data_IF_064463097932
#
_entry.id   IF_064463097932
#
_cell.length_a   1.000
_cell.length_b   1.000
_cell.length_c   1.000
_cell.angle_alpha   90.00
_cell.angle_beta   90.00
_cell.angle_gamma   90.00
#
_symmetry.space_group_name_H-M   'P 1'
#
loop_
_entity.id
_entity.type
_entity.pdbx_description
1 polymer ?
#
# COMPACT_ATOMS: atom_id res chain seq x y z
N UNK A 1 64.38 -40.96 -30.20
CA UNK A 1 64.11 -40.27 -28.91
C UNK A 1 63.48 -38.47 -29.04
N UNK A 2 62.13 -38.63 -29.86
CA UNK A 2 61.79 -37.45 -30.08
C UNK A 2 61.01 -36.76 -28.99
N UNK A 3 61.57 -35.84 -28.04
CA UNK A 3 60.82 -35.21 -26.95
C UNK A 3 59.36 -34.46 -27.56
N UNK A 4 58.13 -34.68 -27.67
CA UNK A 4 56.29 -34.14 -27.68
C UNK A 4 56.73 -33.02 -27.18
N UNK A 5 56.28 -31.91 -27.43
CA UNK A 5 56.18 -30.66 -27.10
C UNK A 5 54.65 -30.70 -26.73
N UNK A 6 53.96 -30.33 -25.38
CA UNK A 6 52.93 -30.55 -25.23
C UNK A 6 52.43 -29.09 -25.09
N UNK A 7 51.69 -28.24 -26.12
CA UNK A 7 50.65 -26.70 -26.41
C UNK A 7 50.21 -26.65 -25.23
N UNK A 8 50.63 -25.58 -24.11
CA UNK A 8 49.13 -25.44 -23.38
C UNK A 8 48.44 -24.73 -24.04
N UNK A 9 47.14 -25.19 -23.64
CA UNK A 9 46.00 -24.65 -23.84
C UNK A 9 45.74 -23.15 -23.14
N UNK A 10 45.70 -21.99 -24.07
CA UNK A 10 45.47 -20.33 -23.08
C UNK A 10 44.18 -20.49 -22.53
N UNK A 11 43.99 -20.37 -21.57
CA UNK A 11 42.36 -19.96 -20.73
C UNK A 11 42.10 -18.68 -21.53
N UNK A 12 40.67 -18.87 -22.11
CA UNK A 12 39.97 -17.75 -22.53
C UNK A 12 39.59 -17.32 -21.36
N UNK A 13 39.83 -16.28 -20.75
CA UNK A 13 38.95 -15.66 -19.48
C UNK A 13 38.01 -14.94 -19.98
N UNK A 14 36.76 -15.54 -20.44
CA UNK A 14 35.57 -14.51 -20.46
C UNK A 14 35.13 -13.63 -19.35
N UNK A 15 35.90 -12.58 -19.21
CA UNK A 15 35.52 -11.07 -18.84
C UNK A 15 34.96 -10.37 -19.02
N UNK A 16 32.74 -11.23 -18.64
CA UNK A 16 31.92 -10.21 -18.96
C UNK A 16 32.50 -9.13 -18.36
N UNK A 17 32.39 -8.36 -19.39
CA UNK A 17 32.60 -6.56 -19.39
C UNK A 17 31.45 -5.95 -18.36
N UNK A 18 30.85 -6.12 -17.42
CA UNK A 18 29.73 -5.80 -16.48
C UNK A 18 30.51 -4.32 -16.47
N UNK A 19 29.36 -3.37 -17.49
CA UNK A 19 29.43 -2.13 -17.87
C UNK A 19 28.34 -1.98 -16.22
N UNK A 20 29.31 -1.14 -15.46
CA UNK A 20 28.77 -0.20 -14.74
C UNK A 20 27.34 0.22 -14.70
N UNK A 21 26.24 0.14 -14.55
CA UNK A 21 24.98 1.00 -14.99
C UNK A 21 25.06 2.38 -14.02
N UNK A 22 24.71 3.38 -15.35
CA UNK A 22 24.66 4.87 -14.79
C UNK A 22 23.47 4.95 -14.28
N UNK A 23 23.83 6.15 -13.53
CA UNK A 23 23.09 7.11 -12.09
C UNK A 23 21.73 6.74 -12.99
N UNK A 24 21.33 7.12 -13.85
CA UNK A 24 20.22 7.45 -14.88
C UNK A 24 19.33 6.23 -15.48
N UNK A 25 20.40 5.16 -15.17
CA UNK A 25 19.61 3.77 -15.27
C UNK A 25 18.98 3.15 -13.71
N UNK A 26 18.94 3.66 -12.94
CA UNK A 26 18.55 3.36 -11.83
C UNK A 26 17.36 4.82 -10.61
N UNK A 27 16.34 4.28 -10.27
CA UNK A 27 15.30 2.72 -9.86
C UNK A 27 15.47 2.30 -11.90
N UNK A 28 15.38 0.79 -11.67
CA UNK A 28 14.55 0.16 -13.08
C UNK A 28 13.30 0.73 -13.52
N UNK A 29 12.80 0.55 -14.76
CA UNK A 29 12.12 1.52 -15.50
C UNK A 29 10.88 1.46 -15.38
N UNK A 30 10.12 0.15 -14.66
CA UNK A 30 8.86 -0.07 -14.06
C UNK A 30 8.85 0.81 -12.59
N UNK A 31 10.11 1.31 -11.69
CA UNK A 31 9.81 2.54 -10.41
C UNK A 31 9.83 3.64 -11.32
N UNK A 32 10.57 3.79 -12.25
CA UNK A 32 10.27 5.29 -12.81
C UNK A 32 8.88 5.88 -13.39
N UNK A 33 8.89 4.80 -13.94
CA UNK A 33 7.09 4.92 -14.37
C UNK A 33 6.38 5.20 -13.65
N UNK A 34 5.69 4.28 -12.33
CA UNK A 34 5.05 4.37 -11.08
C UNK A 34 5.66 5.83 -10.65
N UNK A 35 6.78 6.27 -10.12
CA UNK A 35 6.79 7.11 -9.37
C UNK A 35 6.66 8.42 -10.50
N UNK A 36 6.73 8.60 -11.83
CA UNK A 36 6.07 9.63 -12.59
C UNK A 36 5.12 10.03 -12.38
N UNK A 37 4.39 8.49 -13.11
CA UNK A 37 2.56 8.65 -12.90
C UNK A 37 2.43 9.07 -11.38
N UNK A 38 2.68 8.43 -10.45
CA UNK A 38 2.29 9.02 -8.63
C UNK A 38 2.14 10.44 -8.82
N UNK A 39 3.59 11.42 -8.88
CA UNK A 39 3.71 13.05 -9.18
C UNK A 39 2.72 13.70 -10.16
N UNK A 40 2.15 12.67 -11.29
CA UNK A 40 1.33 13.64 -12.37
C UNK A 40 0.25 13.24 -11.60
N UNK A 41 -0.41 12.90 -11.20
CA UNK A 41 -1.49 12.16 -10.25
C UNK A 41 -1.71 13.28 -8.94
N UNK A 42 -0.46 13.55 -8.19
CA UNK A 42 -0.09 14.27 -6.62
C UNK A 42 -0.19 15.82 -7.19
N UNK A 43 0.36 16.17 -8.18
CA UNK A 43 0.07 17.49 -9.20
C UNK A 43 -1.53 17.99 -9.22
N UNK A 44 -2.30 17.22 -9.70
CA UNK A 44 -3.58 17.23 -10.64
C UNK A 44 -4.32 18.32 -9.67
N UNK A 45 -5.14 18.98 -9.97
CA UNK A 45 -5.56 20.40 -9.74
C UNK A 45 -7.36 20.26 -9.75
N UNK A 46 -7.86 20.75 -9.03
CA UNK A 46 -9.24 20.48 -8.77
C UNK A 46 -10.05 21.86 -9.46
N UNK A 47 -11.38 21.83 -9.98
CA UNK A 47 -12.02 23.17 -10.44
C UNK A 47 -11.43 24.28 -10.27
N UNK A 48 -11.44 24.84 -8.46
CA UNK A 48 -10.78 25.58 -8.24
C UNK A 48 -9.53 26.01 -8.29
N UNK A 49 -8.30 25.26 -8.81
CA UNK A 49 -6.99 25.54 -9.18
C UNK A 49 -5.74 24.71 -7.87
N UNK A 50 -6.74 24.03 -7.09
CA UNK A 50 -6.05 24.10 -5.80
C UNK A 50 -5.47 22.14 -6.11
N UNK A 51 -4.08 21.79 -5.67
CA UNK A 51 -3.52 20.66 -5.77
C UNK A 51 -4.12 19.53 -4.95
N UNK A 52 -5.04 18.64 -5.34
CA UNK A 52 -5.91 17.44 -4.74
C UNK A 52 -4.92 17.25 -3.04
N UNK A 53 -3.72 16.78 -3.64
CA UNK A 53 -2.78 15.71 -2.70
C UNK A 53 -1.93 17.43 -1.45
N UNK A 54 -2.48 18.92 -2.08
CA UNK A 54 -1.86 19.90 -1.21
C UNK A 54 -2.54 19.61 -0.01
N UNK A 55 -3.51 19.58 0.40
CA UNK A 55 -4.52 19.30 1.72
C UNK A 55 -3.58 18.50 2.99
N UNK A 56 -3.50 19.61 3.96
CA UNK A 56 -2.87 18.77 4.96
C UNK A 56 -3.54 17.79 5.97
N UNK A 57 -4.58 17.66 5.85
CA UNK A 57 -5.69 16.66 6.43
C UNK A 57 -6.32 16.16 5.02
N UNK A 58 -6.55 14.64 5.35
CA UNK A 58 -7.35 14.02 4.21
C UNK A 58 -7.53 12.39 4.34
N UNK A 59 -8.60 11.91 3.61
CA UNK A 59 -7.99 10.48 3.70
C UNK A 59 -7.51 10.02 2.28
N UNK A 60 -6.84 8.48 2.21
CA UNK A 60 -6.68 8.08 1.00
C UNK A 60 -7.10 6.64 0.89
N UNK A 61 -7.32 5.81 0.06
CA UNK A 61 -7.24 4.71 -0.26
C UNK A 61 -6.26 3.90 -1.57
N UNK A 62 -6.02 2.80 -1.18
CA UNK A 62 -5.30 2.02 -2.41
C UNK A 62 -6.15 0.98 -3.02
N UNK A 63 -6.23 0.62 -4.32
CA UNK A 63 -6.75 -0.39 -4.94
C UNK A 63 -5.70 -1.05 -5.54
N UNK A 64 -5.80 -2.33 -5.83
CA UNK A 64 -5.18 -3.30 -6.72
C UNK A 64 -5.49 -3.03 -8.68
N UNK A 65 -5.07 -4.15 -9.05
CA UNK A 65 -5.34 -4.17 -10.59
C UNK A 65 -6.68 -4.34 -11.06
N UNK A 66 -7.38 -5.32 -9.92
CA UNK A 66 -9.30 -5.36 -10.47
C UNK A 66 -10.04 -3.94 -10.05
N UNK A 67 -9.01 -3.44 -9.10
CA UNK A 67 -10.15 -1.83 -8.41
C UNK A 67 -10.62 -2.38 -7.18
N UNK A 68 -9.63 -3.76 -6.64
CA UNK A 68 -10.30 -4.20 -5.26
C UNK A 68 -9.46 -2.99 -4.61
N UNK A 69 -10.12 -2.76 -3.65
CA UNK A 69 -9.55 -1.62 -2.73
C UNK A 69 -8.74 -2.72 -1.42
N UNK A 70 -7.57 -2.33 -1.07
CA UNK A 70 -6.66 -2.68 -0.40
C UNK A 70 -6.31 -2.38 0.87
N UNK A 71 -6.29 -0.81 0.59
CA UNK A 71 -5.90 -0.30 1.62
C UNK A 71 -6.71 1.07 2.12
N UNK A 72 -6.98 2.03 3.43
CA UNK A 72 -7.15 3.06 3.60
C UNK A 72 -6.76 3.55 4.81
N UNK A 73 -6.17 5.19 4.90
CA UNK A 73 -5.66 5.56 5.76
C UNK A 73 -5.80 7.19 6.17
N UNK A 74 -5.32 7.70 6.63
CA UNK A 74 -5.72 8.87 7.00
C UNK A 74 -4.50 9.71 7.24
N UNK A 75 -4.10 11.19 7.11
CA UNK A 75 -2.98 12.31 7.74
C UNK A 75 -3.18 13.52 7.72
N UNK A 76 -2.72 14.08 8.93
CA UNK A 76 -2.99 15.21 9.60
C UNK A 76 -1.87 16.41 8.85
N UNK A 77 -0.76 15.62 7.73
CA UNK A 77 0.22 16.39 7.28
C UNK A 77 -0.16 16.28 5.70
N UNK A 78 0.43 16.98 5.17
CA UNK A 78 0.63 16.70 3.17
C UNK A 78 -0.09 15.42 2.95
N UNK A 79 -1.27 15.10 2.08
CA UNK A 79 -1.64 14.10 1.48
C UNK A 79 -0.43 13.61 0.46
N UNK A 80 0.24 14.72 -0.03
CA UNK A 80 1.09 14.44 -1.02
C UNK A 80 2.77 13.38 -0.43
N UNK A 81 2.88 13.89 1.19
CA UNK A 81 3.89 13.75 1.69
C UNK A 81 3.69 12.05 2.28
N UNK A 82 2.44 11.70 2.91
CA UNK A 82 1.83 10.42 3.02
C UNK A 82 2.11 9.69 2.67
N UNK A 83 1.40 9.64 0.99
CA UNK A 83 1.48 8.94 -0.25
C UNK A 83 2.71 8.66 -0.31
N UNK A 84 3.26 9.76 -1.01
CA UNK A 84 4.82 9.43 -1.05
C UNK A 84 5.51 8.40 -0.08
N UNK A 85 5.15 8.72 0.97
CA UNK A 85 6.32 7.99 2.38
C UNK A 85 5.65 6.64 1.60
N UNK A 86 4.32 6.25 2.10
CA UNK A 86 3.79 4.61 1.91
C UNK A 86 4.30 4.20 0.50
N UNK A 87 3.91 4.84 -0.49
CA UNK A 87 4.31 4.32 -2.06
C UNK A 87 5.81 4.08 -2.91
N UNK A 88 6.79 5.01 -2.25
CA UNK A 88 8.15 5.02 -2.72
C UNK A 88 9.09 4.44 -1.54
N UNK A 89 9.08 5.20 0.01
CA UNK A 89 10.26 5.13 0.90
C UNK A 89 10.58 3.75 1.58
N UNK A 90 9.52 3.04 1.50
CA UNK A 90 9.45 1.96 2.02
C UNK A 90 9.73 1.51 3.52
N UNK A 91 9.60 3.01 4.08
CA UNK A 91 10.08 2.85 5.85
C UNK A 91 8.27 2.96 6.58
N UNK A 92 7.57 2.84 5.81
CA UNK A 92 6.22 2.98 6.81
C UNK A 92 6.07 1.44 7.17
N UNK A 93 5.16 1.70 8.28
CA UNK A 93 5.45 0.07 8.81
C UNK A 93 4.12 -0.73 7.85
N UNK A 94 3.48 -0.23 7.04
CA UNK A 94 2.50 -1.26 6.46
C UNK A 94 3.51 -1.62 5.79
N UNK A 95 4.52 -0.99 4.83
CA UNK A 95 5.50 -1.49 4.30
C UNK A 95 6.39 -2.39 4.40
N UNK A 96 6.87 -1.91 5.50
CA UNK A 96 7.99 -2.25 6.49
C UNK A 96 7.72 -3.97 6.79
N UNK A 97 6.51 -3.63 7.57
CA UNK A 97 6.06 -5.03 8.06
C UNK A 97 5.52 -6.18 6.32
N UNK A 98 5.46 -5.53 5.57
CA UNK A 98 4.84 -6.24 4.38
C UNK A 98 3.04 -6.74 4.36
N UNK A 99 2.32 -5.98 5.01
CA UNK A 99 1.51 -5.74 4.97
C UNK A 99 0.57 -4.98 3.48
N UNK A 100 1.33 -4.14 2.97
CA UNK A 100 1.35 -3.70 1.54
C UNK A 100 2.74 -4.07 0.70
N UNK A 101 2.11 -4.78 -0.51
CA UNK A 101 3.10 -4.55 -1.43
C UNK A 101 2.83 -3.56 -2.52
N UNK A 102 3.47 -2.38 -2.54
CA UNK A 102 3.76 -1.38 -3.31
C UNK A 102 3.17 -1.44 -5.23
N UNK A 103 3.63 -3.00 -5.35
CA UNK A 103 3.62 -2.97 -6.39
C UNK A 103 2.08 -3.61 -7.00
N UNK A 104 1.46 -4.04 -5.98
CA UNK A 104 0.50 -4.54 -6.59
C UNK A 104 -0.96 -3.02 -5.92
N UNK A 105 -0.63 -2.04 -6.08
CA UNK A 105 -1.40 -0.53 -6.03
C UNK A 105 -1.19 0.07 -7.20
N UNK A 106 -2.33 -0.34 -8.02
CA UNK A 106 -2.81 0.42 -9.40
C UNK A 106 -3.45 1.38 -9.41
N UNK A 107 -3.99 1.90 -8.21
CA UNK A 107 -5.06 3.18 -7.89
C UNK A 107 -5.02 3.89 -7.13
N UNK A 108 -4.89 4.82 -6.97
CA UNK A 108 -5.01 5.74 -5.82
C UNK A 108 -6.51 6.66 -5.54
N UNK A 109 -7.22 6.83 -4.15
CA UNK A 109 -8.11 7.74 -4.34
C UNK A 109 -7.97 8.41 -3.17
N UNK A 110 -7.86 9.81 -3.41
CA UNK A 110 -7.96 10.88 -2.08
C UNK A 110 -8.59 12.04 -1.89
N UNK A 111 -9.61 12.05 -0.68
CA UNK A 111 -10.02 13.15 -0.15
C UNK A 111 -9.86 13.78 0.39
N UNK A 112 -9.60 15.44 -0.09
CA UNK A 112 -8.52 16.10 1.31
C UNK A 112 -10.02 16.93 2.21
N UNK A 113 -9.72 17.55 3.38
CA UNK A 113 -10.35 18.09 4.53
C UNK A 113 -10.11 19.33 4.70
N UNK A 114 -10.51 20.26 2.88
CA UNK A 114 -9.67 21.77 2.83
C UNK A 114 -10.45 22.73 4.07
N UNK A 115 -11.43 21.95 4.82
CA UNK A 115 -11.76 23.02 5.69
C UNK A 115 -11.18 22.76 7.25
N UNK A 116 -10.13 22.27 7.25
CA UNK A 116 -8.78 21.77 8.58
C UNK A 116 -7.26 22.56 7.77
N UNK A 117 -7.11 23.00 6.47
CA UNK A 117 -6.17 23.65 5.55
C UNK A 117 -5.20 24.17 6.61
N UNK A 118 -5.50 25.40 7.64
CA UNK A 118 -5.31 26.51 8.21
C UNK A 118 -5.29 26.45 9.98
N UNK A 119 -5.98 25.25 10.10
CA UNK A 119 -6.14 24.73 12.03
C UNK A 119 -4.31 23.83 12.24
N UNK A 120 -3.87 24.91 13.25
CA UNK A 120 -2.69 24.79 14.18
C UNK A 120 -3.51 23.99 15.07
N UNK A 121 -1.94 23.59 15.99
CA UNK A 121 -2.41 23.35 17.66
C UNK A 121 -2.61 24.20 18.49
N UNK A 122 -1.90 25.08 17.60
CA UNK A 122 -2.09 26.72 19.11
C UNK A 122 -3.43 26.99 19.17
N UNK A 123 -4.65 26.86 18.05
CA UNK A 123 -5.64 27.39 17.59
C UNK A 123 -6.82 26.99 18.61
N UNK A 124 -6.39 26.15 19.93
CA UNK A 124 -7.20 25.70 20.43
C UNK A 124 -7.26 24.29 20.72
N UNK A 125 -7.38 23.51 21.96
CA UNK A 125 -7.14 22.09 21.98
C UNK A 125 -8.39 21.72 21.07
N UNK A 126 -9.27 21.89 21.97
CA UNK A 126 -10.97 21.32 21.51
C UNK A 126 -11.41 21.46 20.28
N UNK A 127 -10.66 22.69 19.42
CA UNK A 127 -10.58 22.87 18.02
C UNK A 127 -10.16 21.69 17.16
N UNK A 128 -9.24 21.72 17.78
CA UNK A 128 -8.05 20.46 16.91
C UNK A 128 -8.80 19.42 17.48
N UNK A 129 -9.05 18.70 18.58
CA UNK A 129 -9.58 17.55 19.45
C UNK A 129 -10.88 16.99 18.22
N UNK A 130 -11.85 18.18 17.81
CA UNK A 130 -13.07 18.38 16.95
C UNK A 130 -12.61 17.74 15.58
N UNK A 131 -11.69 18.65 15.04
CA UNK A 131 -11.29 17.93 13.50
C UNK A 131 -10.64 16.70 13.43
N UNK A 132 -9.87 16.03 14.67
CA UNK A 132 -9.48 14.79 14.48
C UNK A 132 -10.40 13.97 14.68
N UNK A 133 -11.88 14.12 15.55
CA UNK A 133 -12.71 13.41 15.27
C UNK A 133 -13.28 13.15 14.10
N UNK A 134 -13.54 14.03 13.41
CA UNK A 134 -14.19 13.99 11.96
C UNK A 134 -13.42 13.66 10.79
N UNK A 135 -12.31 13.90 11.12
CA UNK A 135 -11.32 12.95 10.54
C UNK A 135 -11.20 11.89 10.82
N UNK A 136 -11.29 11.06 12.02
CA UNK A 136 -11.74 9.44 11.92
C UNK A 136 -12.69 9.49 11.48
N UNK A 137 -13.46 9.95 12.01
CA UNK A 137 -14.96 9.70 10.95
C UNK A 137 -15.18 9.45 8.94
N UNK A 138 -14.34 10.42 8.63
CA UNK A 138 -13.90 10.56 6.83
C UNK A 138 -13.09 8.91 7.20
N UNK A 139 -11.96 8.36 7.79
CA UNK A 139 -11.37 7.43 7.85
C UNK A 139 -12.27 6.20 7.54
N UNK A 140 -13.26 6.22 8.75
CA UNK A 140 -13.86 4.96 9.16
C UNK A 140 -14.87 4.79 8.16
N UNK A 141 -15.00 6.03 7.38
CA UNK A 141 -16.56 5.81 6.52
C UNK A 141 -15.94 5.17 5.04
N UNK A 142 -14.80 5.75 4.71
CA UNK A 142 -14.05 5.23 3.60
C UNK A 142 -13.43 3.96 3.52
N UNK A 143 -13.46 3.50 4.94
CA UNK A 143 -13.12 1.91 5.43
C UNK A 143 -14.19 1.15 5.16
N UNK A 144 -15.45 1.55 6.07
CA UNK A 144 -16.36 0.47 5.80
C UNK A 144 -17.12 0.81 4.04
N UNK A 145 -16.81 1.64 3.18
CA UNK A 145 -17.17 1.59 2.03
C UNK A 145 -16.01 1.16 1.10
N UNK A 146 -14.85 1.18 1.32
CA UNK A 146 -13.79 -0.06 1.14
C UNK A 146 -14.27 -1.66 1.41
N UNK A 147 -14.53 -1.94 2.35
CA UNK A 147 -15.13 -3.15 3.16
C UNK A 147 -16.37 -3.63 1.92
N UNK A 148 -17.69 -2.82 1.61
CA UNK A 148 -18.74 -3.01 1.31
C UNK A 148 -18.10 -3.60 -0.34
N UNK A 149 -17.47 -2.45 -0.81
CA UNK A 149 -16.74 -2.74 -2.12
C UNK A 149 -15.76 -4.09 -2.25
N UNK A 150 -15.24 -4.34 -1.47
CA UNK A 150 -14.54 -5.53 -1.10
C UNK A 150 -15.48 -6.83 -1.65
N UNK A 151 -14.39 -7.64 -2.79
CA UNK A 151 -15.58 -8.66 -2.85
C UNK A 151 -15.11 -9.83 -1.85
N UNK A 152 -14.25 -9.45 -1.36
CA UNK A 152 -13.57 -10.18 0.42
C UNK A 152 -14.63 -9.82 1.55
N UNK A 153 -15.30 -9.14 1.65
CA UNK A 153 -15.78 -8.41 2.73
C UNK A 153 -14.74 -7.48 3.95
N UNK A 154 -13.46 -7.62 3.40
CA UNK A 154 -12.16 -6.92 3.83
C UNK A 154 -11.07 -6.69 3.08
N UNK A 155 -10.29 -5.85 3.88
CA UNK A 155 -8.94 -4.95 3.10
C UNK A 155 -8.28 -5.23 4.49
N UNK A 156 -6.74 -4.88 3.55
CA UNK A 156 -5.12 -5.05 4.49
C UNK A 156 -4.90 -4.23 5.18
N UNK A 157 -5.61 -3.43 6.65
CA UNK A 157 -5.35 -2.52 7.35
C UNK A 157 -4.98 -3.46 8.53
N UNK A 158 -3.48 -3.26 9.01
CA UNK A 158 -3.16 -3.98 10.49
C UNK A 158 -4.30 -2.91 11.30
N UNK A 159 -4.73 -1.62 11.39
CA UNK A 159 -5.32 -1.25 12.59
C UNK A 159 -6.69 -1.00 11.63
N UNK A 160 -7.71 -1.17 12.40
CA UNK A 160 -9.45 -0.94 12.13
C UNK A 160 -9.28 0.77 12.47
N UNK A 161 -9.51 1.65 12.04
CA UNK A 161 -10.07 3.12 12.27
C UNK A 161 -10.89 3.00 13.27
N UNK A 162 -10.46 3.76 14.29
CA UNK A 162 -12.13 4.24 15.48
C UNK A 162 -12.75 4.05 14.61
N UNK A 163 -13.88 3.78 15.49
CA UNK A 163 -15.32 3.18 15.26
C UNK A 163 -16.30 4.51 15.10
N UNK A 164 -16.82 5.44 14.37
CA UNK A 164 -17.41 6.57 14.34
C UNK A 164 -18.43 6.85 13.48
N UNK A 165 -19.67 7.43 14.08
CA UNK A 165 -20.89 8.00 12.84
C UNK A 165 -20.38 7.63 11.18
N UNK A 166 -20.96 6.79 10.54
CA UNK A 166 -20.65 7.08 9.31
C UNK A 166 -21.30 8.51 8.66
N UNK A 167 -20.41 9.50 7.78
CA UNK A 167 -20.62 10.42 7.37
C UNK A 167 -20.51 10.54 5.75
N UNK A 168 -21.14 12.31 5.14
CA UNK A 168 -20.87 11.42 3.51
C UNK A 168 -19.61 12.31 3.39
N UNK A 169 -18.59 11.78 2.48
CA UNK A 169 -17.66 11.63 1.99
C UNK A 169 -17.68 12.96 1.36
N UNK A 170 -16.72 13.81 1.32
CA UNK A 170 -16.09 14.92 0.23
C UNK A 170 -16.08 14.31 -0.79
N UNK A 171 -16.14 15.39 -2.12
CA UNK A 171 -15.11 14.76 -3.70
C UNK A 171 -13.72 14.25 -3.40
N UNK A 172 -13.49 13.34 -3.99
CA UNK A 172 -12.65 12.88 -4.27
C UNK A 172 -11.95 12.67 -5.74
N UNK A 173 -10.90 12.24 -5.44
CA UNK A 173 -9.90 12.43 -6.92
C UNK A 173 -9.24 10.83 -6.62
N UNK A 174 -10.08 10.30 -8.02
CA UNK A 174 -9.07 8.53 -8.38
C UNK A 174 -8.46 8.90 -9.71
N UNK A 175 -7.50 7.65 -9.64
CA UNK A 175 -6.36 7.58 -10.90
C UNK A 175 -5.76 6.35 -10.36
N UNK A 176 -5.02 6.25 -12.31
CA UNK A 176 -4.65 4.81 -11.92
C UNK A 176 -3.19 5.74 -11.66
N UNK A 177 -1.94 4.69 -11.22
CA UNK A 177 -0.96 5.31 -10.84
C UNK A 177 0.29 4.08 -12.02
N UNK A 178 -0.44 3.26 -12.63
CA UNK A 178 0.41 2.96 -13.28
C UNK A 178 -0.44 2.68 -15.29
N UNK A 179 0.96 2.34 -16.30
CA UNK A 179 0.23 2.90 -17.53
C UNK A 179 -0.95 1.48 -17.66
N UNK A 180 -1.30 1.29 -19.25
CA UNK A 180 -2.29 0.65 -19.71
C UNK A 180 -1.04 -0.84 -19.97
N UNK A 181 -0.15 -0.90 -20.49
CA UNK A 181 1.07 -1.21 -20.73
C UNK A 181 0.98 -2.32 -19.33
N UNK A 182 1.95 -1.54 -18.18
CA UNK A 182 1.81 -2.44 -17.48
C UNK A 182 0.80 -2.93 -16.55
N UNK A 183 -0.27 -2.42 -16.39
CA UNK A 183 -1.70 -3.51 -16.07
C UNK A 183 -2.06 -4.30 -17.18
N UNK A 184 -1.28 -4.90 -18.71
CA UNK A 184 -1.65 -5.53 -18.98
C UNK A 184 -0.39 -6.38 -18.68
N UNK A 185 0.84 -6.18 -18.23
CA UNK A 185 1.76 -6.93 -17.60
C UNK A 185 2.08 -7.62 -16.59
N UNK A 186 1.69 -6.68 -15.31
CA UNK A 186 1.78 -7.22 -14.40
C UNK A 186 0.21 -7.10 -13.82
N UNK A 187 -0.87 -6.93 -14.71
CA UNK A 187 -2.07 -7.50 -14.01
C UNK A 187 -2.83 -8.87 -14.24
N UNK A 188 -1.26 -10.08 -14.97
CA UNK A 188 -1.54 -11.16 -15.05
C UNK A 188 -1.95 -12.04 -14.23
N UNK A 189 -2.78 -12.73 -14.04
CA UNK A 189 -3.14 -13.73 -12.87
C UNK A 189 -1.97 -14.69 -12.34
N UNK A 190 -1.52 -14.97 -13.29
CA UNK A 190 -0.07 -15.64 -12.52
C UNK A 190 1.02 -15.15 -11.83
N UNK A 191 1.08 -13.72 -12.76
CA UNK A 191 2.14 -13.23 -12.08
C UNK A 191 1.79 -12.46 -10.62
N UNK A 192 0.21 -12.48 -10.52
CA UNK A 192 0.03 -11.82 -9.50
C UNK A 192 0.05 -12.73 -8.32
N UNK A 193 -0.56 -14.05 -8.58
CA UNK A 193 -0.17 -15.20 -7.81
C UNK A 193 1.02 -15.73 -7.21
N UNK A 194 1.88 -15.50 -8.09
CA UNK A 194 3.33 -15.23 -7.46
C UNK A 194 3.79 -14.41 -6.45
N UNK A 195 3.42 -12.65 -6.84
CA UNK A 195 3.60 -12.37 -5.76
C UNK A 195 2.54 -12.22 -4.29
N UNK A 196 1.71 -12.63 -4.72
CA UNK A 196 0.94 -12.94 -3.63
C UNK A 196 1.49 -13.00 -2.28
N UNK A 197 1.80 -15.12 -3.28
CA UNK A 197 2.40 -16.09 -2.56
C UNK A 197 3.93 -15.56 -1.58
N UNK A 198 4.62 -14.29 -2.82
CA UNK A 198 5.98 -13.95 -2.00
C UNK A 198 5.73 -12.96 -0.81
N UNK A 199 4.77 -12.33 -0.81
CA UNK A 199 4.13 -11.25 0.21
C UNK A 199 3.72 -11.78 1.43
N UNK A 200 3.14 -13.23 1.27
CA UNK A 200 2.45 -13.96 2.35
C UNK A 200 3.63 -14.51 3.01
N UNK A 201 4.56 -15.15 2.32
CA UNK A 201 5.70 -15.65 2.67
C UNK A 201 6.72 -14.41 3.92
N UNK A 202 6.42 -13.31 3.13
CA UNK A 202 7.45 -12.67 3.81
C UNK A 202 7.07 -11.78 5.02
N UNK A 203 5.55 -11.71 4.71
CA UNK A 203 4.86 -10.95 5.83
C UNK A 203 4.95 -12.53 7.34
N UNK A 204 5.01 -13.89 6.67
CA UNK A 204 4.61 -15.16 7.27
C UNK A 204 6.53 -15.22 8.71
N UNK A 205 7.58 -14.45 7.57
CA UNK A 205 8.82 -14.43 8.11
C UNK A 205 8.64 -13.55 9.67
N UNK A 206 7.94 -11.89 9.23
CA UNK A 206 8.16 -11.11 10.13
C UNK A 206 7.29 -11.72 11.27
N UNK A 207 6.30 -12.20 11.23
CA UNK A 207 5.86 -13.15 12.08
C UNK A 207 6.48 -13.54 13.10
N UNK A 208 6.86 -14.78 12.69
CA UNK A 208 7.69 -15.78 12.90
C UNK A 208 8.92 -15.21 13.55
N UNK A 209 9.57 -14.15 12.97
CA UNK A 209 10.95 -13.60 13.75
C UNK A 209 10.42 -12.88 14.77
N UNK A 210 9.09 -12.15 14.95
CA UNK A 210 9.19 -11.25 15.92
C UNK A 210 8.59 -12.31 17.38
N UNK A 211 7.74 -13.24 16.67
CA UNK A 211 7.04 -14.09 18.13
C UNK A 211 6.01 -12.88 17.99
N UNK A 212 5.63 -11.62 19.10
CA UNK A 212 4.74 -11.18 19.18
C UNK A 212 3.98 -10.22 17.88
N UNK A 213 3.20 -10.24 17.63
CA UNK A 213 2.95 -9.37 16.86
C UNK A 213 1.20 -9.13 16.73
N UNK A 214 0.92 -7.88 16.48
CA UNK A 214 -0.28 -7.09 16.52
C UNK A 214 -1.29 -8.29 16.28
N UNK A 215 -2.76 -8.41 16.62
CA UNK A 215 -3.78 -9.42 16.22
C UNK A 215 -4.02 -8.89 14.94
N UNK A 216 -3.94 -7.57 14.40
CA UNK A 216 -4.16 -6.90 13.02
C UNK A 216 -3.33 -7.52 12.29
N UNK A 217 -1.67 -7.49 12.54
CA UNK A 217 -1.01 -8.18 11.53
C UNK A 217 -1.27 -9.63 11.57
N UNK A 218 -1.75 -10.62 11.92
CA UNK A 218 -2.44 -12.07 12.05
C UNK A 218 -3.63 -12.11 11.23
N UNK A 219 -4.33 -10.76 11.25
CA UNK A 219 -5.43 -11.17 10.47
C UNK A 219 -5.51 -10.57 9.06
N UNK A 220 -4.40 -9.59 9.06
CA UNK A 220 -3.60 -9.19 7.20
C UNK A 220 -3.33 -10.58 6.90
N UNK A 221 -2.10 -11.15 7.05
CA UNK A 221 -2.15 -12.74 6.92
C UNK A 221 -3.09 -13.46 6.34
N UNK A 222 -4.24 -13.73 7.45
CA UNK A 222 -5.49 -14.64 6.53
C UNK A 222 -6.07 -13.98 5.42
N UNK A 223 -6.17 -12.82 5.65
CA UNK A 223 -6.85 -11.95 4.45
C UNK A 223 -6.15 -11.84 3.34
N UNK A 224 -4.87 -11.90 3.12
CA UNK A 224 -3.73 -12.01 2.39
C UNK A 224 -3.74 -13.37 1.42
N UNK A 225 -3.65 -14.60 2.59
CA UNK A 225 -3.76 -16.07 1.95
C UNK A 225 -5.17 -15.93 1.26
N UNK A 226 -6.44 -15.48 1.80
CA UNK A 226 -8.22 -15.67 0.79
C UNK A 226 -8.04 -15.08 -0.07
N UNK A 227 -7.16 -13.68 -0.46
CA UNK A 227 -7.12 -13.20 -1.66
C UNK A 227 -5.92 -13.78 -2.78
N UNK A 228 -5.23 -14.82 -2.18
CA UNK A 228 -4.28 -15.76 -2.70
C UNK A 228 -5.06 -16.87 -3.21
N UNK A 229 -5.68 -17.46 -2.55
CA UNK A 229 -6.62 -18.90 -3.05
C UNK A 229 -7.97 -18.28 -3.80
N UNK A 230 -8.28 -17.35 -3.70
CA UNK A 230 -9.47 -16.78 -4.36
C UNK A 230 -8.75 -16.79 -6.42
N UNK A 231 -7.88 -15.66 -5.99
CA UNK A 231 -7.24 -15.70 -7.05
C UNK A 231 -6.81 -16.98 -8.51
N UNK A 232 -6.21 -17.68 -7.35
CA UNK A 232 -5.70 -18.78 -7.94
C UNK A 232 -7.10 -19.99 -8.32
N UNK A 233 -7.56 -19.82 -7.56
CA UNK A 233 -9.49 -20.65 -7.98
C UNK A 233 -10.10 -20.23 -9.26
N UNK A 234 -9.88 -18.21 -9.64
CA UNK A 234 -10.10 -18.00 -10.60
C UNK A 234 -9.36 -18.38 -12.03
N UNK A 235 -7.84 -18.47 -11.62
CA UNK A 235 -7.34 -18.85 -12.90
C UNK A 235 -7.74 -20.41 -13.02
N UNK A 236 -7.59 -20.95 -12.42
CA UNK A 236 -7.89 -22.81 -12.42
C UNK A 236 -9.19 -23.10 -13.25
N UNK A 237 -10.07 -22.11 -12.58
CA UNK A 237 -11.79 -21.96 -13.46
C UNK A 237 -11.31 -21.75 -14.62
N UNK A 238 -10.61 -20.83 -15.32
CA UNK A 238 -10.75 -20.19 -16.61
C UNK A 238 -9.45 -20.86 -17.63
N UNK A 239 -8.42 -21.51 -16.56
CA UNK A 239 -8.14 -23.07 -17.45
C UNK A 239 -9.10 -24.22 -17.53
N UNK A 240 -9.73 -24.24 -16.94
CA UNK A 240 -10.86 -25.55 -17.31
C UNK A 240 -12.18 -25.13 -17.67
N UNK A 241 -12.08 -24.07 -18.31
CA UNK A 241 -13.75 -23.45 -18.61
C UNK A 241 -14.81 -23.13 -17.67
N UNK A 242 -14.61 -24.01 -16.83
CA UNK A 242 -15.63 -23.15 -15.50
C UNK A 242 -15.85 -22.12 -15.41
N UNK A 243 -17.13 -21.51 -14.70
CA UNK A 243 -17.54 -20.56 -14.22
C UNK A 243 -16.71 -19.75 -13.25
N UNK A 244 -16.49 -18.73 -13.14
CA UNK A 244 -15.88 -17.87 -11.84
C UNK A 244 -16.36 -18.55 -10.03
N UNK A 245 -15.45 -18.63 -9.62
CA UNK A 245 -15.67 -19.09 -7.99
C UNK A 245 -16.62 -17.84 -7.76
N UNK A 246 -17.31 -18.46 -6.87
CA UNK A 246 -18.49 -17.56 -5.94
C UNK A 246 -16.85 -16.66 -4.99
N UNK A 247 -16.72 -15.59 -4.75
CA UNK A 247 -16.02 -14.74 -3.88
C UNK A 247 -16.34 -15.05 -2.55
N UNK A 248 -17.75 -15.51 -2.02
CA UNK A 248 -18.68 -15.86 -0.60
C UNK A 248 -18.30 -16.98 -0.26
N UNK A 249 -17.20 -18.26 -1.37
CA UNK A 249 -17.35 -19.16 -1.08
C UNK A 249 -16.21 -19.43 0.34
N UNK A 250 -15.13 -18.52 0.60
CA UNK A 250 -14.36 -18.62 1.95
C UNK A 250 -15.05 -16.88 2.60
N UNK A 251 -15.74 -17.29 3.84
CA UNK A 251 -15.89 -16.09 4.52
C UNK A 251 -14.55 -15.51 5.45
N UNK A 252 -14.46 -14.46 5.06
CA UNK A 252 -13.10 -13.95 5.86
C UNK A 252 -13.72 -13.82 7.15
N UNK A 253 -14.48 -12.98 7.65
CA UNK A 253 -15.59 -12.43 8.86
C UNK A 253 -15.13 -13.86 9.78
N UNK A 254 -15.54 -14.92 9.24
CA UNK A 254 -15.98 -16.29 10.10
C UNK A 254 -14.10 -16.97 10.57
N UNK A 255 -13.47 -16.49 9.84
CA UNK A 255 -12.27 -16.91 9.56
C UNK A 255 -11.20 -15.81 10.66
N UNK A 256 -11.56 -14.71 10.72
CA UNK A 256 -10.86 -13.32 11.15
C UNK A 256 -11.97 -12.53 12.38
N UNK A 257 -12.81 -13.08 12.80
CA UNK A 257 -14.04 -12.30 13.66
C UNK A 257 -13.93 -10.73 12.71
N UNK A 258 -14.77 -10.04 13.65
CA UNK A 258 -14.84 -8.20 13.11
C UNK A 258 -13.53 -8.06 12.29
N UNK A 259 -14.20 -6.97 11.25
CA UNK A 259 -13.01 -6.56 10.36
C UNK A 259 -13.54 -5.21 10.61
N UNK A 260 -14.67 -4.59 11.68
CA UNK A 260 -15.20 -3.64 11.57
C UNK A 260 -14.84 -2.89 12.59
N UNK A 261 -14.40 -3.62 13.59
CA UNK A 261 -13.68 -2.81 15.11
C UNK A 261 -12.81 -3.99 15.41
N UNK A 262 -11.61 -3.36 16.24
CA UNK A 262 -10.95 -4.05 16.95
C UNK A 262 -11.72 -4.50 18.36
N UNK A 263 -10.96 -5.74 18.78
CA UNK A 263 -11.39 -6.38 20.23
C UNK A 263 -11.17 -5.38 20.81
N UNK A 264 -12.09 -5.60 22.10
CA UNK A 264 -11.94 -4.21 22.90
C UNK A 264 -11.28 -5.12 24.26
N UNK A 265 -9.57 -5.40 24.00
CA UNK A 265 -9.20 -5.80 24.77
C UNK A 265 -8.90 -4.15 25.82
N UNK A 266 -8.88 -4.75 27.21
CA UNK A 266 -8.79 -3.94 28.17
C UNK A 266 -7.52 -3.13 27.90
N UNK A 267 -7.16 -1.64 27.62
CA UNK A 267 -6.71 -0.67 27.48
C UNK A 267 -5.04 -1.44 27.83
N UNK A 268 -4.58 -2.11 27.14
CA UNK A 268 -2.80 -1.75 27.37
C UNK A 268 -2.36 -0.46 28.16
N UNK A 269 -2.20 -0.31 29.82
CA UNK A 269 -1.70 1.13 29.96
C UNK A 269 -0.47 1.19 29.53
N UNK A 270 0.52 0.64 28.84
CA UNK A 270 1.72 0.55 28.37
C UNK A 270 1.84 0.79 26.77
N UNK A 271 0.45 0.61 25.52
CA UNK A 271 0.46 1.49 24.61
C UNK A 271 1.48 2.85 24.37
N UNK A 272 2.96 2.90 24.07
CA UNK A 272 3.65 3.96 23.79
C UNK A 272 2.88 5.12 22.70
N UNK A 273 2.12 4.57 21.88
CA UNK A 273 0.63 5.49 21.42
C UNK A 273 1.49 4.93 19.88
N UNK A 274 1.40 5.40 18.82
CA UNK A 274 1.53 5.24 17.21
C UNK A 274 2.82 6.11 17.16
N UNK A 275 3.81 5.07 17.06
CA UNK A 275 5.31 6.17 16.65
C UNK A 275 5.37 6.98 15.46
N UNK A 276 4.26 7.00 14.25
CA UNK A 276 3.67 7.59 13.41
C UNK A 276 3.62 9.26 14.05
N UNK A 277 2.81 9.83 15.16
CA UNK A 277 2.45 10.40 16.01
C UNK A 277 3.79 11.48 16.47
N UNK A 278 4.65 10.84 16.40
CA UNK A 278 6.21 11.62 16.76
C UNK A 278 6.17 12.85 15.44
N UNK A 279 6.51 14.45 15.83
CA UNK A 279 7.09 15.36 14.46
C UNK A 279 8.16 14.81 14.06
N UNK A 280 8.36 14.73 12.96
CA UNK A 280 9.81 14.08 12.53
C UNK A 280 10.31 15.89 12.86
N UNK A 281 11.75 16.03 12.68
CA UNK A 281 12.30 17.00 12.58
C UNK A 281 12.39 17.36 11.04
N UNK A 282 11.66 18.78 10.62
CA UNK A 282 11.35 19.83 9.53
C UNK A 282 12.85 18.89 8.73
N UNK A 283 12.43 18.36 7.98
CA UNK A 283 13.31 17.71 6.64
C UNK A 283 12.29 18.48 5.48
N UNK A 284 12.77 19.59 5.23
CA UNK A 284 12.67 19.79 3.83
C UNK A 284 13.56 19.14 3.02
N UNK A 285 12.97 17.94 2.76
CA UNK A 285 13.96 16.88 2.25
C UNK A 285 12.83 16.57 0.51
N UNK A 286 13.59 17.49 -0.16
CA UNK A 286 13.99 17.78 -1.60
C UNK A 286 14.25 16.61 -2.16
N UNK A 287 13.45 14.94 -2.00
CA UNK A 287 13.78 13.74 -2.25
C UNK A 287 14.06 13.47 -4.11
N UNK A 288 13.80 14.46 -5.11
CA UNK A 288 13.84 14.58 -6.10
C UNK A 288 14.97 15.40 -7.11
N UNK A 289 15.54 16.18 -6.32
CA UNK A 289 17.35 17.14 -6.40
C UNK A 289 17.73 16.32 -7.17
N UNK A 290 18.35 15.30 -6.38
CA UNK A 290 19.68 14.26 -6.60
C UNK A 290 19.34 13.17 -7.69
N UNK A 291 18.55 13.05 -8.84
CA UNK A 291 18.47 11.83 -9.88
C UNK A 291 18.10 12.09 -11.32
#
# INVERSE_FOLDING_TARGET
MRLLRMSSHGKSSLRASAVAPRKSSLPADDVQSFRAALREVLSEKDDRGRVWSAAKWGVYAFYDYDGEPIYVGQTKEKLSVRVQRHLTNQRTDAVAMRVLDVFEVAEIEIWPLWQYEDLKKSDGAEQFRAAERDLNAHEYTAYLEAIDRSRHKAILNEKIPPVSEPITLPASLRRSLISEQTRIERGHPDIRIARRAETISRLAAVTRERGEVSEGLRRVLVVQAVRLAYLSAERLAFVEGHPIPDPAAIDVTALVGSVLHERSDPEDPDDPGDPEDLPEPDAELDLFSDY
#
